data_IF_535554628557
#
_entry.id   IF_535554628557
#
_cell.length_a   1.000
_cell.length_b   1.000
_cell.length_c   1.000
_cell.angle_alpha   90.00
_cell.angle_beta   90.00
_cell.angle_gamma   90.00
#
_symmetry.space_group_name_H-M   'P 1'
#
loop_
_entity.id
_entity.type
_entity.pdbx_description
1 polymer ?
#
# COMPACT_ATOMS: atom_id res chain seq x y z
N UNK A 1 -23.30 -14.55 16.81
CA UNK A 1 -21.99 -14.75 16.03
C UNK A 1 -21.98 -14.21 14.59
N UNK A 2 -21.59 -12.82 14.60
CA UNK A 2 -21.69 -12.34 13.20
C UNK A 2 -20.46 -12.97 12.64
N UNK A 3 -20.46 -14.32 11.29
CA UNK A 3 -19.82 -14.86 10.85
C UNK A 3 -18.66 -13.55 9.96
N UNK A 4 -17.43 -13.76 10.65
CA UNK A 4 -16.09 -13.32 9.79
C UNK A 4 -15.84 -13.66 8.27
N UNK A 5 -16.63 -14.86 8.22
CA UNK A 5 -16.75 -15.39 6.80
C UNK A 5 -17.53 -14.73 5.78
N UNK A 6 -18.59 -13.54 6.22
CA UNK A 6 -19.53 -13.48 5.57
C UNK A 6 -19.20 -11.60 4.87
N UNK A 7 -18.27 -11.30 5.60
CA UNK A 7 -18.31 -9.98 4.98
C UNK A 7 -17.06 -9.50 4.38
N UNK A 8 -15.78 -10.32 4.69
CA UNK A 8 -14.60 -10.48 3.68
C UNK A 8 -14.97 -11.19 1.95
N UNK A 9 -16.18 -11.90 2.16
CA UNK A 9 -16.17 -12.67 0.71
C UNK A 9 -17.89 -11.98 0.03
N UNK A 10 -18.35 -11.11 1.32
CA UNK A 10 -19.21 -9.53 1.01
C UNK A 10 -18.27 -8.65 -0.06
N UNK A 11 -17.37 -8.10 0.25
CA UNK A 11 -16.65 -7.18 -0.37
C UNK A 11 -16.19 -7.89 -1.16
N UNK A 12 -15.56 -8.71 -1.87
CA UNK A 12 -14.92 -9.77 -2.79
C UNK A 12 -15.69 -9.64 -3.65
N UNK A 13 -17.55 -9.97 -3.49
CA UNK A 13 -17.89 -10.19 -4.14
C UNK A 13 -18.29 -8.48 -4.99
N UNK A 14 -18.52 -7.57 -3.71
CA UNK A 14 -18.79 -6.01 -4.50
C UNK A 14 -18.06 -5.80 -5.03
N UNK A 15 -16.30 -6.04 -5.01
CA UNK A 15 -15.56 -5.48 -5.74
C UNK A 15 -15.49 -6.66 -7.40
N UNK A 16 -16.15 -7.45 -7.85
CA UNK A 16 -16.18 -8.34 -8.72
C UNK A 16 -17.34 -7.63 -9.36
N UNK A 17 -18.30 -7.48 -9.18
CA UNK A 17 -19.11 -6.24 -10.21
C UNK A 17 -18.03 -5.05 -10.66
N UNK A 18 -17.31 -4.44 -10.17
CA UNK A 18 -16.26 -3.42 -10.13
C UNK A 18 -15.60 -4.36 -11.48
N UNK A 19 -15.49 -5.14 -12.03
CA UNK A 19 -14.26 -5.91 -12.69
C UNK A 19 -14.69 -5.39 -14.32
N UNK A 20 -16.24 -5.45 -14.16
CA UNK A 20 -16.83 -5.14 -15.84
C UNK A 20 -16.49 -3.51 -16.00
N UNK A 21 -16.92 -3.04 -15.02
CA UNK A 21 -16.67 -1.36 -14.88
C UNK A 21 -15.67 -0.72 -16.23
N UNK A 22 -14.31 -1.21 -16.28
CA UNK A 22 -13.38 -0.37 -17.01
C UNK A 22 -13.70 -1.20 -18.60
N UNK A 23 -14.59 -2.13 -18.77
CA UNK A 23 -14.67 -2.30 -20.14
C UNK A 23 -15.82 -1.52 -20.91
N UNK A 24 -16.56 -1.13 -19.40
CA UNK A 24 -17.78 -0.24 -20.16
C UNK A 24 -17.10 1.13 -20.34
N UNK A 25 -16.36 1.67 -19.81
CA UNK A 25 -15.63 3.22 -19.82
C UNK A 25 -15.12 3.08 -21.32
N UNK A 26 -14.40 1.70 -21.19
CA UNK A 26 -13.61 1.67 -23.34
C UNK A 26 -14.50 2.17 -24.00
N UNK A 27 -16.00 0.93 -23.69
CA UNK A 27 -16.89 1.27 -24.72
C UNK A 27 -17.31 2.12 -24.59
N UNK A 28 -17.76 3.06 -23.94
CA UNK A 28 -17.98 4.63 -24.06
C UNK A 28 -17.37 5.92 -24.96
N UNK A 29 -15.61 5.26 -24.29
CA UNK A 29 -15.22 6.24 -25.18
C UNK A 29 -15.23 5.77 -26.54
N UNK A 30 -15.34 4.89 -27.19
CA UNK A 30 -15.56 4.68 -28.69
C UNK A 30 -16.39 4.78 -29.46
N UNK A 31 -17.47 5.39 -28.48
CA UNK A 31 -19.01 5.83 -28.49
C UNK A 31 -19.40 7.11 -28.94
N UNK A 32 -18.42 7.82 -27.65
CA UNK A 32 -18.28 8.91 -27.96
C UNK A 32 -17.11 9.62 -29.31
N UNK A 33 -16.23 8.87 -29.37
CA UNK A 33 -15.59 9.24 -30.36
C UNK A 33 -16.19 8.89 -31.98
N UNK A 34 -17.18 8.10 -31.66
CA UNK A 34 -18.14 8.24 -33.31
C UNK A 34 -19.01 9.49 -33.41
N UNK A 35 -19.56 10.21 -32.12
CA UNK A 35 -20.50 11.13 -32.22
C UNK A 35 -20.30 12.50 -31.97
N UNK A 36 -19.07 12.80 -32.86
CA UNK A 36 -18.16 13.96 -32.65
C UNK A 36 -19.36 15.33 -33.14
N UNK A 37 -20.27 15.05 -34.22
CA UNK A 37 -21.17 16.17 -34.77
C UNK A 37 -22.70 16.35 -33.59
N UNK A 38 -22.56 15.74 -32.29
CA UNK A 38 -23.89 15.56 -31.47
C UNK A 38 -23.76 16.66 -30.69
N UNK A 39 -24.84 17.99 -30.77
CA UNK A 39 -24.91 18.66 -29.96
C UNK A 39 -25.13 18.46 -28.70
N UNK A 40 -25.32 17.07 -28.46
CA UNK A 40 -24.97 17.18 -26.91
C UNK A 40 -23.59 16.65 -26.41
N UNK A 41 -22.79 16.57 -27.06
CA UNK A 41 -21.78 16.10 -26.96
C UNK A 41 -20.60 16.43 -25.70
N UNK A 42 -20.64 17.68 -25.11
CA UNK A 42 -20.14 18.08 -23.69
C UNK A 42 -20.78 17.55 -22.84
N UNK A 43 -22.04 17.44 -23.10
CA UNK A 43 -23.12 16.76 -21.90
C UNK A 43 -22.52 15.96 -21.70
N UNK A 44 -22.59 14.74 -22.63
CA UNK A 44 -21.99 13.51 -22.70
C UNK A 44 -20.58 13.22 -22.58
N UNK A 45 -19.37 14.14 -22.84
CA UNK A 45 -18.13 13.98 -21.87
C UNK A 45 -18.06 14.43 -20.74
N UNK A 46 -18.74 15.10 -20.00
CA UNK A 46 -19.22 15.39 -18.86
C UNK A 46 -19.26 14.26 -17.88
N UNK A 47 -20.27 13.35 -18.47
CA UNK A 47 -21.03 12.21 -17.76
C UNK A 47 -19.82 10.86 -17.42
N UNK A 48 -19.41 11.64 -19.01
CA UNK A 48 -18.71 9.68 -18.99
C UNK A 48 -17.12 10.04 -18.35
N UNK A 49 -16.50 11.84 -18.02
CA UNK A 49 -15.17 11.98 -17.26
C UNK A 49 -15.54 11.66 -15.49
N UNK A 50 -16.67 11.49 -15.12
CA UNK A 50 -17.58 11.50 -13.89
C UNK A 50 -17.55 10.15 -13.86
N UNK A 51 -17.89 8.98 -14.88
CA UNK A 51 -17.89 7.82 -14.90
C UNK A 51 -16.42 7.33 -15.17
N UNK A 52 -15.62 7.31 -15.62
CA UNK A 52 -14.01 7.27 -15.74
C UNK A 52 -13.55 7.67 -14.10
N UNK A 53 -13.58 8.43 -13.84
CA UNK A 53 -13.33 8.98 -11.92
C UNK A 53 -13.64 7.98 -11.32
N UNK A 54 -14.77 7.53 -11.61
CA UNK A 54 -15.73 6.89 -10.75
C UNK A 54 -14.98 5.39 -10.40
N UNK A 55 -15.00 4.63 -11.30
CA UNK A 55 -14.13 3.41 -12.12
C UNK A 55 -13.38 3.36 -11.37
N UNK A 56 -12.45 4.69 -11.51
CA UNK A 56 -10.75 4.97 -11.43
C UNK A 56 -10.47 4.90 -9.86
N UNK A 57 -11.20 5.26 -9.32
CA UNK A 57 -11.68 5.49 -7.72
C UNK A 57 -11.72 4.25 -6.69
N UNK A 58 -13.08 3.63 -7.20
CA UNK A 58 -13.11 2.01 -7.00
C UNK A 58 -11.88 0.91 -7.10
N UNK A 59 -11.77 0.90 -8.51
CA UNK A 59 -10.19 0.02 -8.36
C UNK A 59 -9.54 0.49 -7.95
N UNK A 60 -9.02 1.91 -7.40
CA UNK A 60 -7.99 2.39 -6.24
C UNK A 60 -8.65 1.77 -4.60
N UNK A 61 -10.03 2.10 -4.50
CA UNK A 61 -10.46 1.55 -3.03
C UNK A 61 -9.97 -0.23 -3.07
N UNK A 62 -10.49 -0.92 -4.29
CA UNK A 62 -9.81 -2.57 -4.16
C UNK A 62 -9.33 -2.72 -4.01
N UNK A 63 -8.09 -2.16 -4.80
CA UNK A 63 -6.08 -2.64 -4.46
C UNK A 63 -5.76 -2.14 -2.86
N UNK A 64 -6.33 -0.91 -2.59
CA UNK A 64 -6.12 -0.89 -1.08
C UNK A 64 -7.05 -1.80 0.07
N UNK A 65 -8.53 -2.25 -0.22
CA UNK A 65 -8.54 -3.48 0.00
C UNK A 65 -8.05 -4.72 0.37
N UNK A 66 -7.61 -5.01 -0.81
CA UNK A 66 -6.69 -6.46 -0.98
C UNK A 66 -5.40 -5.96 -0.49
N UNK A 67 -4.77 -4.97 -0.23
CA UNK A 67 -3.67 -5.17 0.35
C UNK A 67 -3.81 -5.23 2.05
N UNK A 68 -4.82 -4.48 2.73
CA UNK A 68 -4.96 -4.31 4.08
C UNK A 68 -5.25 -6.02 4.58
N UNK A 69 -6.30 -6.39 3.72
CA UNK A 69 -6.59 -8.27 3.92
C UNK A 69 -5.36 -8.39 3.87
N UNK A 70 -4.08 -8.39 3.14
CA UNK A 70 -3.10 -9.32 3.02
C UNK A 70 -2.07 -9.02 4.30
N UNK A 71 -2.14 -7.59 4.59
CA UNK A 71 -1.85 -7.22 5.90
C UNK A 71 -2.34 -8.15 7.50
N UNK A 72 -3.71 -7.75 7.26
CA UNK A 72 -4.29 -8.34 8.44
C UNK A 72 -4.29 -9.88 8.49
N UNK A 73 -3.71 -10.58 6.84
CA UNK A 73 -3.38 -12.19 7.17
C UNK A 73 -2.27 -12.40 8.06
N UNK A 74 -1.10 -11.21 7.64
CA UNK A 74 0.34 -12.01 7.91
C UNK A 74 -0.05 -11.49 9.87
N UNK A 75 -0.66 -10.07 10.29
CA UNK A 75 -0.73 -10.16 11.45
C UNK A 75 -1.21 -10.93 11.91
N UNK A 76 -1.85 -11.52 11.59
CA UNK A 76 -2.98 -12.54 12.31
C UNK A 76 -2.43 -13.77 12.96
N UNK A 77 -1.26 -13.83 12.31
CA UNK A 77 -0.13 -15.02 11.97
C UNK A 77 0.75 -14.79 12.76
N UNK A 78 1.59 -12.92 13.26
CA UNK A 78 2.39 -12.49 14.05
C UNK A 78 2.23 -12.43 15.54
N UNK A 79 2.67 -13.21 16.81
CA UNK A 79 2.54 -13.31 17.71
C UNK A 79 3.08 -11.73 18.26
N UNK A 80 2.62 -10.82 17.86
CA UNK A 80 2.91 -9.49 18.37
C UNK A 80 1.72 -8.33 18.43
N UNK A 81 1.62 -7.75 19.50
CA UNK A 81 0.26 -6.99 19.79
C UNK A 81 0.03 -5.81 18.91
N UNK A 82 1.05 -5.26 18.49
CA UNK A 82 1.32 -3.96 18.08
C UNK A 82 1.45 -4.00 16.47
N UNK A 83 1.51 -4.85 15.66
CA UNK A 83 1.73 -4.92 14.12
C UNK A 83 0.80 -4.26 13.51
N UNK A 84 -0.49 -4.37 13.92
CA UNK A 84 -0.97 -3.88 13.03
C UNK A 84 -1.24 -1.85 12.54
N UNK A 85 -1.11 -1.80 11.90
CA UNK A 85 -1.21 0.02 11.08
C UNK A 85 -1.54 0.00 9.91
N UNK A 86 -3.29 0.74 9.85
CA UNK A 86 -3.94 0.68 8.51
C UNK A 86 -2.84 1.58 7.56
N UNK A 87 -2.06 1.94 7.89
CA UNK A 87 -1.24 2.51 6.92
C UNK A 87 -0.08 1.63 6.27
N UNK A 88 -0.41 0.86 7.14
CA UNK A 88 1.02 -0.24 6.42
C UNK A 88 0.32 -1.09 5.13
N UNK A 89 1.43 -0.87 3.81
CA UNK A 89 1.57 -1.76 2.46
C UNK A 89 2.66 -2.55 2.68
N UNK A 90 2.42 -3.89 2.45
CA UNK A 90 3.21 -4.74 1.95
C UNK A 90 3.78 -4.66 0.68
N UNK A 91 5.17 -4.31 0.68
CA UNK A 91 6.18 -3.96 -0.66
C UNK A 91 6.52 -5.84 -1.08
N UNK A 92 7.20 -6.59 -0.33
CA UNK A 92 7.68 -8.01 -0.71
C UNK A 92 7.97 -8.57 0.46
N UNK A 93 7.59 -9.84 0.46
CA UNK A 93 7.71 -11.06 1.32
C UNK A 93 8.71 -12.10 0.97
N UNK A 94 9.09 -12.71 1.65
CA UNK A 94 10.05 -13.77 1.17
C UNK A 94 10.26 -15.07 2.57
N UNK A 95 10.96 -15.85 2.15
CA UNK A 95 12.01 -17.03 3.51
C UNK A 95 13.02 -16.73 2.90
N UNK A 96 14.37 -16.41 3.35
CA UNK A 96 15.42 -15.51 3.86
C UNK A 96 16.30 -16.00 4.10
N UNK A 97 17.77 -16.37 4.25
CA UNK A 97 18.68 -16.84 5.60
C UNK A 97 19.13 -15.50 6.52
N UNK A 98 19.00 -15.62 7.74
CA UNK A 98 19.99 -14.32 8.90
C UNK A 98 21.00 -14.90 8.55
N UNK A 99 21.80 -14.19 7.98
CA UNK A 99 23.21 -14.83 8.29
C UNK A 99 23.77 -14.66 9.40
N UNK A 100 23.22 -13.74 10.51
CA UNK A 100 23.72 -14.11 12.21
C UNK A 100 23.13 -15.18 12.70
N UNK A 101 21.95 -15.70 12.74
CA UNK A 101 21.39 -16.99 13.51
C UNK A 101 21.29 -18.31 12.67
N UNK A 102 22.09 -18.19 11.32
CA UNK A 102 21.98 -19.17 10.17
C UNK A 102 20.33 -19.81 10.57
N UNK A 103 19.48 -19.19 10.97
CA UNK A 103 18.10 -19.57 10.54
C UNK A 103 17.73 -18.94 9.37
N UNK A 104 16.63 -20.02 8.29
CA UNK A 104 15.68 -19.78 7.70
C UNK A 104 14.50 -18.51 8.07
N UNK A 105 14.30 -17.29 7.92
CA UNK A 105 13.60 -16.79 8.51
C UNK A 105 12.08 -16.55 7.20
N UNK A 106 11.42 -15.91 8.02
CA UNK A 106 10.19 -15.38 6.97
C UNK A 106 10.48 -13.71 7.23
N UNK A 107 10.62 -12.74 5.88
CA UNK A 107 10.99 -11.58 6.05
C UNK A 107 10.13 -11.09 5.10
N UNK A 108 9.48 -9.93 6.05
CA UNK A 108 8.30 -8.73 5.24
C UNK A 108 8.89 -7.49 5.03
N UNK A 109 9.13 -6.89 4.04
CA UNK A 109 8.99 -5.18 4.02
C UNK A 109 7.70 -4.83 3.67
N UNK A 110 7.36 -4.00 4.62
CA UNK A 110 6.67 -2.53 4.40
C UNK A 110 7.12 -1.49 4.07
N UNK A 111 6.10 -0.95 3.39
CA UNK A 111 6.70 0.63 3.60
C UNK A 111 6.83 1.53 4.59
N UNK A 112 7.16 1.17 5.78
CA UNK A 112 7.50 1.85 6.94
C UNK A 112 8.63 0.90 8.03
N UNK A 113 9.24 -0.55 7.70
CA UNK A 113 9.06 -0.92 8.58
C UNK A 113 9.57 -2.64 7.75
N UNK A 114 10.95 -3.15 8.21
CA UNK A 114 11.08 -4.71 7.81
C UNK A 114 10.62 -5.26 9.17
N UNK A 115 10.48 -6.15 8.62
CA UNK A 115 9.96 -7.31 9.81
C UNK A 115 10.96 -9.13 9.40
N UNK A 116 11.42 -9.31 10.64
CA UNK A 116 11.47 -11.07 10.45
C UNK A 116 11.63 -11.65 11.47
N UNK A 117 10.29 -12.79 11.05
CA UNK A 117 9.97 -13.71 11.58
C UNK A 117 10.45 -15.00 11.79
N UNK A 118 10.17 -16.21 13.08
CA UNK A 118 10.39 -17.57 12.35
C UNK A 118 9.48 -18.00 13.02
N UNK A 119 9.04 -19.15 11.84
CA UNK A 119 7.22 -19.88 11.80
C UNK A 119 7.85 -20.91 12.79
N UNK A 120 6.42 -21.29 13.47
CA UNK A 120 6.16 -22.31 14.20
C UNK A 120 5.91 -23.45 13.33
N UNK A 121 5.52 -24.85 14.14
CA UNK A 121 5.01 -26.01 13.46
C UNK A 121 3.38 -25.58 13.55
N UNK A 122 2.58 -24.97 14.04
CA UNK A 122 1.41 -23.78 13.78
C UNK A 122 1.05 -23.45 12.63
N UNK A 123 2.37 -22.73 11.71
CA UNK A 123 2.00 -21.52 10.98
C UNK A 123 1.65 -20.24 11.76
N UNK A 124 2.01 -19.92 12.76
CA UNK A 124 2.11 -19.33 13.66
C UNK A 124 3.61 -18.65 13.32
N UNK A 125 3.50 -17.23 13.18
CA UNK A 125 4.93 -16.48 13.19
C UNK A 125 5.02 -15.54 14.58
N UNK A 126 6.51 -15.68 15.16
CA UNK A 126 7.20 -15.32 16.47
C UNK A 126 8.07 -14.09 15.67
N UNK A 127 7.59 -13.11 16.09
CA UNK A 127 8.54 -11.57 15.74
C UNK A 127 10.33 -11.94 15.99
N UNK A 128 11.05 -11.67 15.34
CA UNK A 128 12.34 -11.64 15.84
C UNK A 128 13.18 -10.17 15.91
N UNK A 129 12.84 -9.61 14.52
CA UNK A 129 13.84 -8.48 14.14
C UNK A 129 12.48 -7.63 13.59
N UNK A 130 12.67 -6.15 14.44
CA UNK A 130 11.73 -5.24 13.53
C UNK A 130 12.64 -3.63 13.16
N UNK A 131 13.01 -3.27 12.44
CA UNK A 131 13.42 -2.74 11.54
C UNK A 131 12.56 -1.42 11.11
N UNK A 132 12.76 -0.51 11.80
CA UNK A 132 12.34 1.16 10.83
C UNK A 132 12.86 1.36 10.04
N UNK A 133 12.12 1.62 8.43
CA UNK A 133 12.40 2.65 7.51
C UNK A 133 12.35 4.04 7.33
N UNK A 134 11.63 4.61 8.22
CA UNK A 134 11.64 5.79 8.30
C UNK A 134 12.76 6.27 9.33
N UNK A 135 13.56 7.17 8.13
CA UNK A 135 14.72 7.80 8.56
C UNK A 135 14.14 9.16 9.18
N UNK A 136 14.56 9.59 10.17
CA UNK A 136 14.68 10.72 10.69
C UNK A 136 15.86 11.58 10.77
N UNK A 137 16.31 12.68 11.40
CA UNK A 137 17.77 13.67 11.42
C UNK A 137 18.03 12.72 12.69
N UNK A 138 18.42 11.77 13.10
CA UNK A 138 19.21 11.15 14.16
C UNK A 138 19.37 9.82 13.61
N UNK A 139 18.37 9.59 12.86
CA UNK A 139 18.46 7.90 12.35
C UNK A 139 18.16 7.75 10.89
N UNK A 140 19.25 7.15 10.20
CA UNK A 140 19.18 7.01 8.81
C UNK A 140 19.13 5.95 8.76
N UNK A 141 18.63 5.11 7.69
CA UNK A 141 18.80 3.64 7.70
C UNK A 141 19.60 3.78 6.06
N UNK A 142 20.59 2.58 6.02
CA UNK A 142 21.38 2.57 4.27
C UNK A 142 21.37 0.85 4.52
N UNK A 143 21.04 0.37 3.36
CA UNK A 143 20.89 -1.15 2.58
C UNK A 143 22.43 -0.90 1.32
N UNK A 144 23.16 -2.17 2.03
CA UNK A 144 24.37 -2.51 1.18
C UNK A 144 24.42 -3.99 0.84
N UNK A 145 24.99 -3.78 -0.34
CA UNK A 145 25.53 -5.44 -0.77
C UNK A 145 26.71 -5.53 -0.10
N UNK A 146 26.85 -7.07 0.44
CA UNK A 146 27.99 -7.34 0.88
C UNK A 146 28.48 -8.54 -0.04
N UNK A 147 27.80 -9.40 -0.95
CA UNK A 147 28.32 -9.90 -1.67
C UNK A 147 26.98 -10.39 -2.69
N UNK A 148 27.46 -11.50 -4.11
CA UNK A 148 26.34 -11.55 -4.77
C UNK A 148 24.69 -11.93 -3.94
N UNK A 149 25.34 -12.55 -3.54
CA UNK A 149 23.98 -13.26 -2.76
C UNK A 149 23.32 -12.88 -1.24
N UNK A 150 24.23 -11.52 -0.76
CA UNK A 150 23.70 -11.31 0.44
C UNK A 150 24.10 -9.75 0.42
N UNK A 151 23.29 -9.00 1.21
CA UNK A 151 23.12 -7.60 1.64
C UNK A 151 22.58 -7.12 3.60
N UNK A 152 23.23 -6.00 3.89
CA UNK A 152 23.10 -5.85 5.10
C UNK A 152 22.31 -4.60 4.88
N UNK A 153 21.86 -4.31 6.14
CA UNK A 153 20.65 -2.96 6.46
C UNK A 153 21.81 -2.37 7.56
N UNK A 154 22.27 -1.64 7.66
CA UNK A 154 22.74 -1.01 8.66
C UNK A 154 22.42 0.25 9.00
N UNK A 155 22.54 1.13 10.42
CA UNK A 155 22.44 2.77 10.71
C UNK A 155 23.82 3.53 10.28
N UNK A 156 23.43 4.43 9.68
CA UNK A 156 24.40 5.50 8.56
C UNK A 156 25.22 5.97 10.00
N UNK A 157 24.51 6.48 10.81
CA UNK A 157 25.34 7.43 11.92
C UNK A 157 26.70 6.66 12.66
N UNK A 158 26.28 5.63 12.67
CA UNK A 158 26.79 4.35 13.49
C UNK A 158 27.46 3.50 13.31
N UNK A 159 27.30 3.01 11.93
CA UNK A 159 27.81 1.87 11.31
C UNK A 159 27.17 0.69 11.68
N UNK A 160 26.38 0.75 12.65
CA UNK A 160 25.77 -0.47 13.40
C UNK A 160 24.99 -1.21 12.64
N UNK A 161 25.45 -2.35 12.51
CA UNK A 161 24.42 -3.14 11.66
C UNK A 161 23.37 -3.77 12.66
N UNK A 162 22.45 -3.85 11.64
CA UNK A 162 20.77 -3.59 11.84
C UNK A 162 20.45 -5.30 11.91
N UNK A 163 21.07 -5.85 10.38
CA UNK A 163 20.58 -6.92 10.00
C UNK A 163 21.24 -7.35 8.86
N UNK A 164 21.90 -8.92 8.24
CA UNK A 164 22.45 -9.33 7.46
C UNK A 164 21.62 -10.42 6.74
N UNK A 165 21.39 -10.27 5.41
CA UNK A 165 20.51 -11.58 5.30
C UNK A 165 20.97 -11.54 3.79
N UNK A 166 21.07 -13.43 3.60
CA UNK A 166 21.82 -14.19 2.43
C UNK A 166 20.51 -14.66 1.89
N UNK A 167 20.40 -14.80 0.82
CA UNK A 167 19.36 -15.14 -0.46
C UNK A 167 19.69 -16.57 -1.20
N UNK A 168 19.43 -17.37 -2.00
CA UNK A 168 19.97 -18.39 -2.74
C UNK A 168 20.83 -18.68 -4.13
N UNK A 169 20.01 -16.70 -4.43
CA UNK A 169 20.71 -16.63 -5.87
C UNK A 169 20.60 -15.00 -6.09
N UNK A 170 21.28 -14.30 -6.75
CA UNK A 170 22.07 -13.20 -7.28
C UNK A 170 21.06 -12.52 -7.60
N UNK A 171 20.09 -13.16 -8.60
CA UNK A 171 18.68 -12.19 -8.89
C UNK A 171 17.33 -11.77 -7.82
N UNK A 172 17.50 -13.05 -6.99
CA UNK A 172 16.50 -12.55 -5.50
C UNK A 172 17.46 -11.71 -4.66
N UNK A 173 18.87 -11.63 -4.29
CA UNK A 173 19.58 -10.18 -3.65
C UNK A 173 19.48 -9.57 -4.18
N UNK A 174 19.59 -8.94 -5.70
CA UNK A 174 19.27 -7.67 -6.18
C UNK A 174 17.46 -7.08 -6.19
N UNK A 175 16.44 -7.99 -6.10
CA UNK A 175 15.95 -7.81 -6.38
C UNK A 175 14.88 -7.14 -4.91
N UNK A 176 15.01 -7.69 -3.40
CA UNK A 176 15.53 -7.45 -2.60
C UNK A 176 16.18 -6.17 -2.20
N UNK A 177 17.39 -6.11 -2.53
CA UNK A 177 18.07 -4.77 -2.15
C UNK A 177 17.00 -3.82 -3.03
N UNK A 178 16.77 -3.63 -4.19
CA UNK A 178 16.18 -2.86 -4.49
C UNK A 178 15.26 -2.92 -4.16
N UNK A 179 13.77 -2.99 -3.60
CA UNK A 179 12.84 -2.89 -3.01
C UNK A 179 13.23 -1.96 -1.74
N UNK A 180 14.14 -2.74 -0.72
CA UNK A 180 14.58 -2.12 1.04
C UNK A 180 15.19 -0.72 0.42
N UNK A 181 15.76 -0.28 -0.72
CA UNK A 181 16.47 0.92 -1.01
C UNK A 181 15.31 2.04 -1.84
N UNK A 182 14.48 1.32 -2.37
CA UNK A 182 13.27 2.10 -2.42
C UNK A 182 11.97 2.63 -1.82
N UNK A 183 12.22 1.43 -1.04
CA UNK A 183 11.22 2.14 0.95
C UNK A 183 12.40 3.22 1.61
N UNK A 184 13.42 2.79 1.42
CA UNK A 184 14.34 3.65 2.25
C UNK A 184 14.04 5.17 1.49
N UNK A 185 14.56 5.53 0.10
CA UNK A 185 14.21 6.20 -0.50
C UNK A 185 13.28 6.96 -0.31
N UNK A 186 12.09 6.16 -0.36
CA UNK A 186 10.51 7.23 -0.57
C UNK A 186 10.17 8.03 0.59
N UNK A 187 10.98 7.24 2.25
CA UNK A 187 10.82 7.52 3.41
C UNK A 187 11.88 8.77 3.92
N UNK A 188 12.87 8.56 3.20
CA UNK A 188 13.86 10.09 3.24
C UNK A 188 13.58 11.04 2.16
N UNK A 189 12.92 10.96 1.35
CA UNK A 189 12.26 12.44 0.45
C UNK A 189 10.90 13.12 1.55
N UNK A 190 10.69 12.20 1.86
CA UNK A 190 8.97 12.70 2.95
C UNK A 190 9.75 13.65 4.80
N UNK A 191 11.21 13.09 5.09
CA UNK A 191 11.85 13.66 5.74
C UNK A 191 12.33 15.33 5.60
N UNK A 192 12.62 15.66 4.44
CA UNK A 192 13.11 17.08 3.64
C UNK A 192 12.07 18.06 3.33
N UNK A 193 10.85 17.53 3.57
CA UNK A 193 9.88 18.55 3.18
C UNK A 193 8.87 18.31 4.57
N UNK A 194 9.29 18.39 5.05
CA UNK A 194 8.45 18.43 6.78
C UNK A 194 8.82 19.86 7.45
N UNK A 195 8.87 20.47 6.55
CA UNK A 195 8.81 22.07 7.16
C UNK A 195 8.93 23.19 5.74
N UNK A 196 7.63 22.71 5.10
CA UNK A 196 6.99 24.25 4.23
C UNK A 196 5.75 23.64 3.58
N UNK A 197 4.61 24.76 4.52
CA UNK A 197 3.47 24.96 3.74
C UNK A 197 2.53 23.66 3.58
N UNK A 198 2.07 23.34 3.94
CA UNK A 198 0.74 22.65 3.35
C UNK A 198 0.02 23.73 2.55
N UNK A 199 -0.81 23.71 2.11
CA UNK A 199 -1.42 24.79 1.63
C UNK A 199 -2.76 24.13 2.20
N UNK A 200 -3.44 25.18 3.05
CA UNK A 200 -4.69 24.24 3.69
C UNK A 200 -5.65 24.13 2.45
N UNK A 201 -6.13 22.84 2.52
CA UNK A 201 -6.78 22.56 1.34
C UNK A 201 -8.09 23.41 1.42
N UNK A 202 -8.29 23.86 0.26
CA UNK A 202 -10.02 24.52 0.21
C UNK A 202 -10.85 23.89 -0.10
N UNK A 203 -11.68 23.19 0.72
CA UNK A 203 -13.20 22.38 0.32
C UNK A 203 -13.08 22.87 -0.75
N UNK A 204 -13.52 21.55 -1.89
CA UNK A 204 -13.88 21.48 -2.86
C UNK A 204 -15.31 21.29 -3.21
N UNK A 205 -16.25 22.14 -2.61
CA UNK A 205 -17.72 21.64 -2.87
C UNK A 205 -17.91 21.43 -4.08
N UNK A 206 -18.13 20.59 -4.86
CA UNK A 206 -18.45 20.19 -5.94
C UNK A 206 -20.14 19.80 -6.10
N UNK A 207 -20.90 21.58 -6.34
CA UNK A 207 -22.57 21.56 -6.38
C UNK A 207 -23.30 20.47 -7.67
N UNK A 208 -24.27 19.53 -7.16
CA UNK A 208 -24.42 19.05 -8.71
C UNK A 208 -25.96 19.53 -8.56
N UNK A 209 -26.36 20.87 -9.13
CA UNK A 209 -27.81 21.11 -9.03
C UNK A 209 -28.31 20.07 -10.08
N UNK A 210 -29.40 19.29 -9.78
CA UNK A 210 -30.14 18.03 -10.54
C UNK A 210 -31.85 18.97 -10.00
N UNK A 211 -32.64 18.72 -10.81
CA UNK A 211 -34.10 19.44 -9.77
C UNK A 211 -34.92 17.82 -9.40
N UNK A 212 -34.49 17.64 -8.56
CA UNK A 212 -35.05 16.78 -7.52
C UNK A 212 -34.33 17.22 -6.37
N UNK A 213 -35.36 17.45 -4.92
CA UNK A 213 -35.17 18.10 -4.15
C UNK A 213 -34.63 17.11 -2.51
N UNK A 214 -33.68 16.65 -3.00
CA UNK A 214 -32.63 16.12 -2.02
C UNK A 214 -31.17 15.82 -2.20
N UNK A 215 -30.30 16.55 -1.52
CA UNK A 215 -28.76 16.99 -1.85
C UNK A 215 -28.35 15.69 -1.12
N UNK A 216 -27.23 14.94 -1.78
CA UNK A 216 -27.15 14.24 -0.67
C UNK A 216 -25.04 14.76 -0.85
N UNK A 217 -25.07 14.96 0.75
CA UNK A 217 -23.64 15.37 0.77
C UNK A 217 -22.82 14.15 1.57
N UNK A 218 -21.64 13.67 0.57
CA UNK A 218 -20.78 12.87 0.39
C UNK A 218 -19.77 13.46 1.49
N UNK A 219 -19.38 13.25 3.22
CA UNK A 219 -18.54 13.25 3.44
C UNK A 219 -17.47 12.79 4.02
N UNK A 220 -16.17 12.91 3.51
CA UNK A 220 -15.46 11.71 4.17
C UNK A 220 -14.71 12.60 5.35
N UNK A 221 -15.03 11.46 5.97
CA UNK A 221 -14.54 11.58 7.87
C UNK A 221 -13.09 11.51 7.58
N UNK A 222 -12.52 12.51 8.01
CA UNK A 222 -11.21 12.78 8.37
C UNK A 222 -11.11 13.94 9.37
N UNK A 223 -12.11 13.89 10.15
CA UNK A 223 -11.95 14.30 11.62
C UNK A 223 -12.30 13.50 12.63
N UNK A 224 -11.18 12.66 13.38
CA UNK A 224 -11.02 12.59 15.14
C UNK A 224 -10.54 13.56 15.70
N UNK A 225 -11.26 14.46 16.08
CA UNK A 225 -10.83 15.35 17.58
C UNK A 225 -11.05 16.51 17.52
N UNK A 226 -11.30 17.62 18.05
CA UNK A 226 -11.43 18.58 18.68
C UNK A 226 -13.04 18.69 19.08
#
# INVERSE_FOLDING_TARGET
TFTEVSFVGLMQKLFSIVDHTPAYVRSAARILQRIQDSPDLPSLLGTYRMIETSVRTMTKMRAKFDRNLEVLAISSRILSENFFNEHRNLIHHGKIEDFTSQERVHCYLFNDILITCVGDENGLFTLRNSISMISGPKRTVRAIQMSPTSFQILLQETGKHLIILNMRTQSQCSTWLGFVNSVIETNGKHSGEMQQNQPKSKKSELFITGSSSTIWSLCFNSEKNA
#
